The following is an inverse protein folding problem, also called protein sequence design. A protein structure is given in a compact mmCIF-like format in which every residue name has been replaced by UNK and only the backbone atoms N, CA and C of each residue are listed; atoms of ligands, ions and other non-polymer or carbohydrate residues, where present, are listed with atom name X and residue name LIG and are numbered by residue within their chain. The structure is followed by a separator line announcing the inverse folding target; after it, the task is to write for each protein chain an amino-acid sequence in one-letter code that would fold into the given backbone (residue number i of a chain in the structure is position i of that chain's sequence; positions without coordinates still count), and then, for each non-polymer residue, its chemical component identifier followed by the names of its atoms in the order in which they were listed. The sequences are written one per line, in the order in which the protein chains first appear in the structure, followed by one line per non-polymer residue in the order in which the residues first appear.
data_IF_928762466268
#
_entry.id   IF_928762466268
#
_cell.length_a   1.000
_cell.length_b   1.000
_cell.length_c   1.000
_cell.angle_alpha   90.00
_cell.angle_beta   90.00
_cell.angle_gamma   90.00
#
_symmetry.space_group_name_H-M   'P 1'
#
loop_
_entity.id
_entity.type
_entity.pdbx_description
1 polymer ?
#
# COMPACT_ATOMS: atom_id res chain seq x y z
N UNK A 1 0.69 -26.41 1.77
CA UNK A 1 1.98 -25.97 2.04
C UNK A 1 1.61 -24.87 2.84
N UNK A 2 0.88 -23.54 2.50
CA UNK A 2 0.79 -22.14 2.85
C UNK A 2 0.42 -22.23 4.27
N UNK A 3 -0.83 -23.06 4.57
CA UNK A 3 -1.89 -23.05 5.77
C UNK A 3 -0.90 -22.77 7.18
N UNK A 4 -0.24 -23.98 7.48
CA UNK A 4 0.87 -24.03 8.51
C UNK A 4 1.09 -22.65 8.76
N UNK A 5 1.80 -22.01 7.74
CA UNK A 5 2.84 -20.69 7.65
C UNK A 5 2.12 -19.57 8.23
N UNK A 6 0.89 -19.43 7.41
CA UNK A 6 -0.18 -18.36 7.89
C UNK A 6 -0.86 -18.56 9.20
N UNK A 7 -1.23 -19.84 9.40
CA UNK A 7 -1.80 -20.16 11.04
C UNK A 7 -0.71 -19.62 12.33
N UNK A 8 0.52 -19.57 11.92
CA UNK A 8 1.98 -18.87 12.70
C UNK A 8 1.75 -17.91 12.94
N UNK A 9 1.72 -17.00 11.48
CA UNK A 9 1.84 -15.69 11.29
C UNK A 9 0.63 -14.41 11.76
N UNK A 10 -1.00 -15.25 11.61
CA UNK A 10 -2.21 -14.74 11.67
C UNK A 10 -2.72 -15.12 12.84
N UNK A 11 -2.45 -15.45 14.12
CA UNK A 11 -2.88 -16.23 15.17
C UNK A 11 -3.84 -15.18 15.99
N UNK A 12 -4.25 -13.89 15.46
CA UNK A 12 -5.32 -12.92 15.42
C UNK A 12 -6.31 -13.11 14.79
N UNK A 13 -6.48 -13.81 13.62
CA UNK A 13 -7.15 -14.13 12.14
C UNK A 13 -7.74 -13.12 11.70
N UNK A 14 -7.10 -12.05 11.39
CA UNK A 14 -6.94 -10.55 10.87
C UNK A 14 -7.31 -10.99 9.10
N UNK A 15 -6.63 -11.80 8.90
CA UNK A 15 -6.71 -12.37 7.00
C UNK A 15 -7.92 -13.06 6.94
N UNK A 16 -9.00 -12.34 6.52
CA UNK A 16 -10.38 -12.74 6.07
C UNK A 16 -10.52 -13.58 4.78
N UNK A 17 -9.85 -13.26 3.66
CA UNK A 17 -9.61 -14.46 2.70
C UNK A 17 -8.03 -14.91 2.40
N UNK A 18 -7.95 -16.62 2.01
CA UNK A 18 -6.24 -16.86 1.78
C UNK A 18 -6.80 -17.10 0.33
N UNK A 19 -5.87 -16.57 -0.46
CA UNK A 19 -5.84 -17.53 -1.94
C UNK A 19 -4.38 -17.65 -2.45
N UNK A 20 -4.58 -18.63 -3.22
CA UNK A 20 -3.11 -19.52 -3.10
C UNK A 20 -3.09 -19.55 -5.00
N UNK A 21 -2.63 -19.95 -5.60
CA UNK A 21 -1.93 -20.66 -6.30
C UNK A 21 -3.00 -20.53 -7.45
N UNK A 22 -3.89 -21.70 -7.09
CA UNK A 22 -4.89 -22.15 -7.61
C UNK A 22 -6.25 -20.73 -8.10
N UNK A 23 -5.92 -19.46 -7.33
CA UNK A 23 -6.71 -18.32 -7.46
C UNK A 23 -6.01 -17.72 -8.22
N UNK A 24 -5.10 -18.09 -9.08
CA UNK A 24 -4.29 -17.27 -9.91
C UNK A 24 -4.62 -17.05 -11.75
N UNK A 25 -4.14 -16.37 -12.37
CA UNK A 25 -4.29 -16.27 -14.07
C UNK A 25 -3.54 -17.08 -14.55
N UNK A 26 -3.13 -18.45 -14.94
CA UNK A 26 -2.25 -18.61 -15.89
C UNK A 26 -1.99 -17.64 -17.39
N UNK A 27 -0.48 -17.15 -17.99
CA UNK A 27 -0.68 -16.79 -19.01
C UNK A 27 0.97 -16.86 -19.18
N UNK A 28 0.96 -17.44 -20.57
CA UNK A 28 2.14 -17.59 -20.78
C UNK A 28 3.96 -18.48 -20.30
N UNK A 29 3.05 -19.45 -19.56
CA UNK A 29 4.21 -20.07 -18.54
C UNK A 29 3.97 -19.13 -16.89
N UNK A 30 3.21 -18.13 -16.64
CA UNK A 30 3.33 -17.42 -15.83
C UNK A 30 2.29 -17.18 -15.40
N UNK A 31 2.22 -17.10 -13.81
CA UNK A 31 0.99 -16.35 -12.91
C UNK A 31 1.08 -15.71 -12.66
N UNK A 32 -0.28 -14.69 -12.56
CA UNK A 32 -0.56 -13.30 -12.43
C UNK A 32 -1.72 -13.15 -11.30
N UNK A 33 -1.45 -12.53 -10.85
CA UNK A 33 -2.89 -12.00 -9.74
C UNK A 33 -3.67 -10.94 -10.53
N UNK A 34 -5.08 -11.60 -10.94
CA UNK A 34 -5.87 -10.67 -11.67
C UNK A 34 -7.28 -10.25 -10.74
N UNK A 35 -6.56 -8.73 -9.91
CA UNK A 35 -7.75 -7.72 -9.21
C UNK A 35 -9.27 -7.92 -10.02
N UNK A 36 -9.43 -8.18 -10.84
CA UNK A 36 -10.46 -7.83 -11.77
C UNK A 36 -11.78 -9.36 -10.88
N UNK A 37 -11.14 -10.46 -10.95
CA UNK A 37 -11.57 -11.35 -10.01
C UNK A 37 -12.01 -11.46 -8.84
N UNK A 38 -11.67 -10.20 -7.92
CA UNK A 38 -11.79 -10.50 -6.79
C UNK A 38 -13.32 -10.22 -5.98
N UNK A 39 -14.02 -9.54 -6.91
CA UNK A 39 -15.31 -8.52 -7.10
C UNK A 39 -15.19 -7.86 -6.05
N UNK A 40 -14.21 -7.52 -6.18
CA UNK A 40 -14.29 -5.61 -5.28
C UNK A 40 -14.21 -4.58 -5.94
N UNK A 41 -14.21 -3.71 -6.00
CA UNK A 41 -14.11 -2.46 -6.69
C UNK A 41 -12.56 -2.00 -6.77
N UNK A 42 -11.88 -2.37 -7.62
CA UNK A 42 -10.69 -2.19 -8.40
C UNK A 42 -9.91 -0.57 -7.70
N UNK A 43 -10.71 0.38 -7.34
CA UNK A 43 -10.16 2.08 -6.87
C UNK A 43 -10.19 1.99 -5.37
N UNK A 44 -10.75 0.36 -4.40
CA UNK A 44 -10.15 0.05 -3.45
C UNK A 44 -9.14 -0.54 -3.00
N UNK A 45 -8.66 -1.21 -4.03
CA UNK A 45 -7.63 -2.33 -3.99
C UNK A 45 -6.19 -1.70 -4.23
N UNK A 46 -5.69 -2.49 -2.68
CA UNK A 46 -3.92 -2.43 -2.58
C UNK A 46 -3.58 -4.18 -2.72
N UNK A 47 -1.89 -3.84 -3.65
CA UNK A 47 -1.66 -5.16 -3.59
C UNK A 47 0.04 -4.60 -3.11
N UNK A 48 0.35 -5.01 -2.01
CA UNK A 48 2.07 -5.40 -1.41
C UNK A 48 2.78 -6.68 -2.05
N UNK A 49 3.52 -6.36 -2.78
CA UNK A 49 4.48 -7.59 -2.51
C UNK A 49 5.97 -7.37 -3.18
N UNK A 50 6.71 -8.15 -3.13
CA UNK A 50 8.07 -7.93 -3.36
C UNK A 50 8.40 -7.88 -4.80
N UNK A 51 7.43 -8.65 -5.17
CA UNK A 51 7.43 -8.99 -7.12
C UNK A 51 6.25 -8.38 -7.29
N UNK A 52 5.73 -7.44 -7.02
CA UNK A 52 4.06 -6.61 -7.40
C UNK A 52 4.05 -6.32 -9.11
N UNK A 53 4.93 -5.74 -9.35
CA UNK A 53 4.85 -5.40 -10.94
C UNK A 53 4.98 -6.46 -11.87
N UNK A 54 5.68 -7.78 -11.87
CA UNK A 54 5.83 -8.86 -12.54
C UNK A 54 4.62 -9.56 -12.55
N UNK A 55 4.06 -9.81 -11.45
CA UNK A 55 2.88 -10.81 -10.84
C UNK A 55 1.82 -10.49 -10.49
N UNK A 56 1.02 -9.03 -11.17
CA UNK A 56 0.10 -8.65 -11.06
C UNK A 56 -0.36 -8.34 -12.67
N UNK A 57 -2.04 -8.40 -13.07
CA UNK A 57 -2.31 -7.46 -13.85
C UNK A 57 -2.48 -5.99 -13.95
N UNK A 58 -2.67 -5.54 -13.22
CA UNK A 58 -3.16 -4.59 -12.74
C UNK A 58 -2.28 -3.37 -12.07
N UNK A 59 -0.83 -3.12 -12.30
CA UNK A 59 0.40 -2.54 -11.90
C UNK A 59 0.14 -1.08 -11.11
N UNK A 60 -1.24 -0.64 -11.14
CA UNK A 60 -1.55 0.48 -10.90
C UNK A 60 -2.06 0.49 -9.22
N UNK A 61 -2.71 -0.96 -9.05
CA UNK A 61 -2.69 -1.30 -7.91
C UNK A 61 -1.76 -1.55 -7.22
N UNK A 62 -0.55 -1.72 -7.60
CA UNK A 62 0.55 -2.28 -6.84
C UNK A 62 1.78 -1.37 -5.64
N UNK A 63 1.84 -1.65 -4.85
CA UNK A 63 3.40 -1.06 -3.52
C UNK A 63 3.80 -2.02 -3.76
N UNK A 64 5.09 -2.37 -4.82
CA UNK A 64 6.43 -3.27 -4.90
C UNK A 64 7.40 -2.47 -3.48
N UNK A 65 7.75 -3.34 -2.75
CA UNK A 65 8.22 -3.48 -1.88
C UNK A 65 10.10 -4.00 -2.10
N UNK A 66 10.76 -4.08 -1.33
CA UNK A 66 12.37 -4.95 -1.26
C UNK A 66 11.70 -6.50 -1.07
N UNK A 67 11.96 -7.40 -1.93
CA UNK A 67 11.94 -8.24 -1.04
C UNK A 67 12.88 -8.87 -0.24
N UNK A 68 12.31 -9.24 1.20
CA UNK A 68 12.67 -9.82 2.54
C UNK A 68 13.67 -11.09 2.17
N UNK A 69 15.26 -10.78 2.82
CA UNK A 69 15.82 -12.03 2.80
C UNK A 69 16.60 -12.40 4.32
N UNK A 70 15.74 -12.56 5.20
CA UNK A 70 15.91 -12.69 6.30
C UNK A 70 16.51 -11.72 6.95
N UNK A 71 17.20 -10.30 6.60
CA UNK A 71 17.64 -9.23 7.27
C UNK A 71 16.74 -8.92 8.98
N UNK A 72 17.12 -8.95 9.85
CA UNK A 72 16.32 -8.39 11.00
C UNK A 72 15.84 -7.07 11.47
N UNK A 73 16.48 -6.47 10.77
CA UNK A 73 16.70 -4.94 11.16
C UNK A 73 15.92 -4.15 9.63
N UNK A 74 14.77 -4.91 8.61
CA UNK A 74 14.53 -4.88 8.05
C UNK A 74 12.67 -4.22 8.68
N UNK A 75 12.43 -2.62 8.29
CA UNK A 75 10.84 -2.02 8.84
C UNK A 75 10.38 -1.95 7.66
N UNK A 76 10.60 -2.24 6.22
CA UNK A 76 9.86 -2.18 5.18
C UNK A 76 8.31 -1.78 5.48
N UNK A 77 7.56 -3.10 6.02
CA UNK A 77 6.52 -3.25 5.95
C UNK A 77 5.88 -2.60 7.55
N UNK A 78 6.79 -1.90 8.57
CA UNK A 78 6.58 -0.91 9.32
C UNK A 78 6.14 0.55 9.05
N UNK A 79 6.94 0.99 8.14
CA UNK A 79 7.27 2.37 7.40
C UNK A 79 6.08 2.12 6.33
N UNK A 80 5.51 1.38 6.01
CA UNK A 80 4.14 1.44 5.06
C UNK A 80 3.16 1.69 6.10
N UNK A 81 3.06 1.15 7.39
CA UNK A 81 1.92 1.32 8.21
C UNK A 81 1.28 2.93 8.47
N UNK A 82 1.87 3.68 8.11
CA UNK A 82 0.88 5.76 8.18
C UNK A 82 0.63 5.53 6.85
N UNK A 83 0.90 5.23 5.85
CA UNK A 83 0.29 5.37 4.89
C UNK A 83 -0.91 4.67 4.63
N UNK A 84 -0.97 3.31 4.93
CA UNK A 84 -1.93 2.55 4.72
C UNK A 84 -3.26 3.16 5.94
N UNK A 85 -2.75 3.16 6.86
CA UNK A 85 -3.16 3.88 7.83
C UNK A 85 -4.74 5.28 7.22
N UNK A 86 -3.67 6.15 6.66
CA UNK A 86 -4.01 7.72 6.30
C UNK A 86 -4.93 7.04 4.68
N UNK A 87 -4.57 6.33 4.09
CA UNK A 87 -5.54 5.91 3.15
C UNK A 87 -6.55 5.38 3.20
N UNK A 88 -7.13 4.39 4.32
CA UNK A 88 -7.89 3.94 5.21
C UNK A 88 -8.73 4.80 6.42
N UNK A 89 -8.55 5.58 6.72
CA UNK A 89 -9.51 7.00 7.34
C UNK A 89 -10.03 7.93 6.45
N UNK A 90 -8.98 8.40 5.46
CA UNK A 90 -9.55 9.69 4.38
C UNK A 90 -10.07 8.89 3.18
N UNK A 91 -10.12 7.71 2.83
CA UNK A 91 -10.89 6.69 1.96
C UNK A 91 -11.05 7.53 0.27
N UNK A 92 -9.59 7.80 -0.33
CA UNK A 92 -9.97 8.31 -1.50
C UNK A 92 -10.76 7.93 -2.67
N UNK A 93 -10.98 8.61 -3.08
CA UNK A 93 -12.18 8.38 -4.76
C UNK A 93 -11.65 7.00 -5.63
N UNK A 94 -10.32 6.96 -5.71
CA UNK A 94 -9.71 5.68 -6.39
C UNK A 94 -8.22 5.96 -5.60
N UNK A 95 -7.83 5.18 -5.07
CA UNK A 95 -6.21 4.26 -4.92
C UNK A 95 -5.43 4.74 -5.91
N UNK A 96 -5.35 4.26 -6.85
CA UNK A 96 -4.98 4.41 -8.22
C UNK A 96 -4.11 5.73 -8.49
N UNK A 97 -5.60 6.76 -8.47
CA UNK A 97 -4.48 7.86 -8.21
C UNK A 97 -3.37 8.39 -7.23
N UNK A 98 -3.95 8.23 -5.49
CA UNK A 98 -2.76 8.29 -4.93
C UNK A 98 -1.50 7.66 -5.03
N UNK A 99 -1.35 6.35 -5.18
CA UNK A 99 -0.52 5.49 -5.75
C UNK A 99 0.36 6.06 -7.05
N UNK A 100 -0.29 6.59 -8.05
CA UNK A 100 0.38 7.49 -8.77
C UNK A 100 0.89 8.19 -8.90
N UNK A 101 0.82 8.93 -7.35
CA UNK A 101 1.57 10.11 -6.99
C UNK A 101 2.75 9.95 -6.41
N UNK A 102 2.59 8.66 -6.18
CA UNK A 102 4.22 8.27 -5.57
C UNK A 102 4.99 7.74 -6.68
N UNK A 103 4.83 7.42 -7.53
CA UNK A 103 5.54 6.23 -8.53
C UNK A 103 6.93 6.76 -8.40
N UNK A 104 7.80 5.76 -8.58
CA UNK A 104 8.87 6.21 -8.61
C UNK A 104 9.52 6.71 -7.07
N UNK A 105 9.00 6.43 -6.11
CA UNK A 105 9.21 6.96 -5.17
C UNK A 105 9.25 6.13 -4.12
N UNK A 106 10.20 5.85 -2.57
CA UNK A 106 9.88 5.42 -1.53
C UNK A 106 8.58 6.11 -0.75
N UNK A 107 7.78 5.29 -0.87
CA UNK A 107 6.34 5.77 -0.16
C UNK A 107 5.54 6.20 1.25
N UNK A 108 6.81 5.09 1.84
CA UNK A 108 6.88 5.59 3.13
C UNK A 108 7.64 7.17 3.60
N UNK A 109 8.76 7.01 2.84
CA UNK A 109 9.49 8.18 3.15
C UNK A 109 9.06 9.18 2.82
N UNK A 110 8.65 9.42 1.64
CA UNK A 110 7.35 10.41 0.74
C UNK A 110 6.25 11.13 1.48
N UNK A 111 5.55 9.99 1.87
CA UNK A 111 4.42 10.08 2.89
C UNK A 111 4.95 10.81 4.10
N UNK A 112 5.91 10.88 4.76
CA UNK A 112 6.68 11.33 6.34
C UNK A 112 6.84 12.57 5.27
N UNK A 113 7.20 12.72 4.68
CA UNK A 113 8.07 14.08 3.93
C UNK A 113 7.07 14.94 3.95
N UNK A 114 5.92 14.61 2.75
CA UNK A 114 4.29 14.97 2.86
C UNK A 114 3.95 15.85 3.98
N UNK A 115 3.68 14.69 4.69
CA UNK A 115 2.91 15.16 5.98
C UNK A 115 3.58 16.46 6.77
N UNK A 116 4.32 16.52 7.30
CA UNK A 116 5.63 17.52 7.71
C UNK A 116 5.36 18.79 7.01
N UNK A 117 5.26 19.12 5.33
CA UNK A 117 5.33 19.72 4.91
C UNK A 117 3.88 20.44 4.89
N UNK A 118 2.82 19.47 4.79
CA UNK A 118 1.44 20.35 4.78
C UNK A 118 1.40 20.42 6.24
N UNK A 119 1.65 20.07 7.41
CA UNK A 119 1.72 20.69 8.40
C UNK A 119 2.31 21.82 8.61
N UNK A 120 3.67 22.19 8.05
CA UNK A 120 4.18 23.57 8.20
C UNK A 120 3.61 24.62 7.50
N UNK A 121 2.85 24.20 5.76
CA UNK A 121 2.02 25.26 5.31
C UNK A 121 0.74 25.91 5.80
N UNK A 122 0.40 25.07 6.66
CA UNK A 122 -0.96 24.68 7.35
C UNK A 122 -0.62 25.68 8.72
N UNK A 123 0.62 25.88 9.41
CA UNK A 123 0.68 26.87 10.42
C UNK A 123 1.54 27.83 9.71
N UNK A 124 1.87 28.09 8.81
CA UNK A 124 2.04 29.42 8.46
C UNK A 124 0.84 30.25 8.10
N UNK A 125 -0.23 29.49 7.15
CA UNK A 125 -1.92 29.88 7.10
C UNK A 125 -2.55 30.39 8.09
N UNK A 126 -1.93 30.08 9.34
CA UNK A 126 -2.88 29.90 10.47
C UNK A 126 -2.26 31.30 10.91
N UNK A 127 -0.77 31.28 11.23
CA UNK A 127 -0.14 32.61 11.82
C UNK A 127 -0.21 33.73 10.75
N UNK A 128 -0.33 33.79 9.20
CA UNK A 128 -0.85 34.92 8.18
C UNK A 128 -2.20 34.95 8.36
N UNK A 129 -3.21 33.99 8.61
CA UNK A 129 -4.53 34.81 8.92
C UNK A 129 -4.53 35.23 10.42
N UNK A 130 -3.73 34.97 11.55
CA UNK A 130 -3.74 35.70 12.57
C UNK A 130 -2.95 37.46 12.19
N UNK A 131 -2.47 37.55 11.92
CA UNK A 131 -1.85 38.62 11.38
C UNK A 131 -2.76 39.67 11.35
N UNK A 132 -3.17 39.47 9.77
CA UNK A 132 -4.87 40.15 8.65
C UNK A 132 -5.89 40.18 9.77
N UNK A 133 -5.77 40.14 11.21
CA UNK A 133 -7.21 39.87 11.52
C UNK A 133 -6.94 40.67 13.36
N UNK A 134 -5.82 41.70 13.18
CA UNK A 134 -5.72 42.94 14.03
C UNK A 134 -5.38 44.27 13.22
#
# INVERSE_FOLDING_TARGET
YVDPVIERLDPKHCIRYRLSRGATRYVDGKHYRDFSKLNRDPSRIIYVSGHALESSLQPENCIEIKPWKGEAEDTVLLDLIPFLEYVAKHRPADIRTVLASYQGRDIPKEFIERSKDYQRRMQEQKQHGRFWRR
#
